data_IF_226816227181
#
_entry.id   IF_226816227181
#
_cell.length_a   1.000
_cell.length_b   1.000
_cell.length_c   1.000
_cell.angle_alpha   90.00
_cell.angle_beta   90.00
_cell.angle_gamma   90.00
#
_symmetry.space_group_name_H-M   'P 1'
#
loop_
_entity.id
_entity.type
_entity.pdbx_description
1 polymer ?
#
# COMPACT_ATOMS: atom_id res chain seq x y z
N UNK A 1 -5.99 11.51 15.20
CA UNK A 1 -4.71 10.64 14.58
C UNK A 1 -4.87 10.68 12.96
N UNK A 2 -4.12 11.18 12.76
CA UNK A 2 -4.24 11.67 11.21
C UNK A 2 -2.88 10.46 10.66
N UNK A 3 -2.93 10.37 8.87
CA UNK A 3 -2.09 9.42 8.39
C UNK A 3 -1.87 9.95 6.86
N UNK A 4 -0.65 9.83 6.57
CA UNK A 4 -0.77 10.38 4.74
C UNK A 4 -0.10 9.29 4.54
N UNK A 5 -0.23 8.72 3.38
CA UNK A 5 -0.09 7.53 1.94
C UNK A 5 1.20 8.23 1.48
N UNK A 6 2.59 7.65 1.55
CA UNK A 6 3.78 7.75 0.69
C UNK A 6 3.98 6.39 -0.05
N UNK A 7 3.77 6.83 -1.61
CA UNK A 7 4.80 5.90 -2.44
C UNK A 7 6.20 6.37 -2.22
N UNK A 8 6.95 5.37 -2.00
CA UNK A 8 8.69 6.39 -2.07
C UNK A 8 9.29 5.05 -3.75
N UNK A 9 9.85 4.24 -3.32
CA UNK A 9 10.73 3.88 -4.32
C UNK A 9 9.86 2.92 -5.07
N UNK A 10 10.21 2.83 -6.57
CA UNK A 10 9.67 2.23 -7.68
C UNK A 10 10.67 1.60 -8.16
N UNK A 11 10.61 -0.14 -8.12
CA UNK A 11 11.88 -0.64 -9.20
C UNK A 11 11.09 -1.30 -10.26
N UNK A 12 11.72 -1.54 -11.46
CA UNK A 12 11.25 -1.83 -12.19
C UNK A 12 10.07 -3.45 -12.58
N UNK A 13 9.04 -3.53 -12.85
CA UNK A 13 8.38 -4.55 -12.90
C UNK A 13 8.37 -5.70 -13.97
N UNK A 14 8.88 -6.96 -13.43
CA UNK A 14 8.79 -7.96 -14.24
C UNK A 14 7.51 -8.30 -15.11
N UNK A 15 6.42 -8.77 -14.29
CA UNK A 15 5.21 -8.78 -15.68
C UNK A 15 3.70 -7.95 -15.13
N UNK A 16 2.78 -8.18 -15.41
CA UNK A 16 1.59 -7.53 -15.66
C UNK A 16 0.71 -6.67 -14.35
N UNK A 17 1.23 -8.61 -13.14
CA UNK A 17 0.34 -8.39 -11.91
C UNK A 17 1.43 -7.38 -11.26
N UNK A 18 2.64 -7.10 -11.26
CA UNK A 18 3.33 -6.25 -10.54
C UNK A 18 2.71 -4.64 -10.90
N UNK A 19 3.24 -5.03 -12.46
CA UNK A 19 2.54 -2.91 -13.40
C UNK A 19 1.51 -2.94 -12.68
N UNK A 20 0.22 -3.18 -12.63
CA UNK A 20 -0.70 -3.46 -11.90
C UNK A 20 -0.91 -3.03 -10.33
N UNK A 21 -0.34 -3.35 -9.67
CA UNK A 21 -0.45 -3.70 -8.14
C UNK A 21 0.74 -2.05 -8.11
N UNK A 22 2.04 -1.56 -8.86
CA UNK A 22 2.51 -0.25 -8.82
C UNK A 22 1.45 1.13 -9.50
N UNK A 23 0.59 0.71 -10.74
CA UNK A 23 0.06 1.66 -10.78
C UNK A 23 -1.12 1.62 -9.62
N UNK A 24 -1.95 1.08 -9.21
CA UNK A 24 -2.59 1.26 -8.15
C UNK A 24 -2.17 2.04 -7.23
N UNK A 25 -1.11 1.39 -6.89
CA UNK A 25 -0.19 2.43 -5.42
C UNK A 25 0.01 3.26 -5.89
N UNK A 26 0.74 3.81 -6.98
CA UNK A 26 0.81 5.14 -7.12
C UNK A 26 -0.35 5.83 -7.12
N UNK A 27 -1.68 5.37 -7.60
CA UNK A 27 -2.32 6.32 -7.87
C UNK A 27 -3.04 6.66 -6.46
N UNK A 28 -2.75 5.92 -5.29
CA UNK A 28 -3.12 6.03 -4.36
C UNK A 28 -2.28 7.23 -3.01
N UNK A 29 -1.23 7.28 -3.82
CA UNK A 29 0.28 8.37 -3.18
C UNK A 29 -0.62 9.62 -2.37
N UNK A 30 0.10 10.38 -1.76
CA UNK A 30 -0.09 11.25 -0.88
C UNK A 30 -1.75 11.68 -0.25
N UNK A 31 -2.48 10.58 -0.24
CA UNK A 31 -3.86 10.56 0.51
C UNK A 31 -3.74 10.86 2.05
N UNK A 32 -4.57 11.95 2.27
CA UNK A 32 -4.70 11.65 3.68
C UNK A 32 -5.90 11.18 4.36
N UNK A 33 -5.77 9.83 5.83
CA UNK A 33 -6.20 9.49 6.15
C UNK A 33 -6.55 10.02 7.59
N UNK A 34 -7.82 10.50 7.86
CA UNK A 34 -8.58 11.00 9.05
C UNK A 34 -8.89 9.77 9.93
N UNK A 35 -8.39 9.66 10.97
CA UNK A 35 -8.57 8.99 11.95
C UNK A 35 -8.04 7.20 11.90
N UNK A 36 -8.33 6.80 12.78
CA UNK A 36 -8.10 5.44 13.07
C UNK A 36 -8.87 4.28 12.00
N UNK A 37 -10.29 5.09 12.02
CA UNK A 37 -11.07 3.96 11.04
C UNK A 37 -11.04 4.14 9.98
N UNK A 38 -10.40 5.53 8.97
CA UNK A 38 -10.01 5.56 8.08
C UNK A 38 -8.83 4.51 7.93
N UNK A 39 -8.26 4.79 8.39
CA UNK A 39 -6.70 4.08 8.20
C UNK A 39 -7.07 2.62 8.43
N UNK A 40 -8.25 2.26 8.98
CA UNK A 40 -7.79 0.61 8.95
C UNK A 40 -9.11 -0.08 7.58
N UNK A 41 -9.71 0.66 7.06
CA UNK A 41 -10.14 0.83 5.60
C UNK A 41 -9.55 0.60 4.72
N UNK A 42 -8.98 1.75 4.84
CA UNK A 42 -7.81 1.91 3.50
C UNK A 42 -6.96 1.11 3.76
N UNK A 43 -6.10 0.35 4.78
CA UNK A 43 -5.07 -1.11 5.12
C UNK A 43 -6.09 -2.35 4.47
N UNK A 44 -7.53 -2.32 4.59
CA UNK A 44 -8.08 -3.57 4.19
C UNK A 44 -8.29 -3.38 2.85
N UNK A 45 -8.47 -2.12 2.17
CA UNK A 45 -9.31 -1.78 0.60
C UNK A 45 -7.95 -2.10 -0.30
N UNK A 46 -6.68 -1.75 0.33
CA UNK A 46 -5.06 -2.31 -0.44
C UNK A 46 -5.24 -3.44 -0.57
N UNK A 47 -5.11 -4.77 0.65
CA UNK A 47 -4.96 -6.11 0.64
C UNK A 47 -6.26 -6.45 -0.17
N UNK A 48 -7.01 -6.06 0.17
CA UNK A 48 -8.42 -6.75 -0.84
C UNK A 48 -8.32 -6.05 -2.81
N UNK A 49 -7.46 -5.12 -2.66
CA UNK A 49 -7.45 -4.90 -4.31
C UNK A 49 -5.87 -5.71 -4.69
N UNK A 50 -5.35 -6.00 -4.15
CA UNK A 50 -3.92 -6.72 -4.26
C UNK A 50 -4.21 -8.51 -5.06
N UNK A 51 -5.56 -8.82 -3.94
CA UNK A 51 -6.09 -9.57 -4.16
C UNK A 51 -6.89 -10.06 -5.10
N UNK A 52 -7.58 -9.21 -5.57
CA UNK A 52 -8.54 -8.92 -6.54
C UNK A 52 -7.80 -9.24 -7.96
N UNK A 53 -6.19 -8.81 -7.75
CA UNK A 53 -5.35 -8.35 -9.29
C UNK A 53 -4.72 -9.50 -9.31
N UNK A 54 -4.35 -10.33 -7.81
CA UNK A 54 -3.60 -11.64 -8.02
C UNK A 54 -5.05 -12.74 -8.84
N UNK A 55 -6.45 -12.60 -8.65
CA UNK A 55 -6.94 -13.15 -9.60
C UNK A 55 -7.18 -13.43 -11.11
N UNK A 56 -7.21 -11.85 -11.24
CA UNK A 56 -7.21 -11.13 -12.38
C UNK A 56 -5.95 -11.79 -13.01
N UNK A 57 -4.72 -11.64 -12.73
CA UNK A 57 -3.48 -12.45 -13.28
C UNK A 57 -3.13 -13.75 -12.76
N UNK A 58 -4.11 -14.56 -12.85
CA UNK A 58 -4.17 -16.00 -12.16
C UNK A 58 -2.61 -16.76 -12.60
N UNK A 59 -2.03 -16.39 -13.69
CA UNK A 59 -1.02 -16.74 -14.72
C UNK A 59 0.73 -16.21 -13.70
N UNK A 60 0.39 -15.30 -13.11
CA UNK A 60 1.57 -14.47 -12.42
C UNK A 60 1.57 -15.40 -10.69
N UNK A 61 2.79 -15.12 -10.43
CA UNK A 61 3.13 -15.55 -8.80
C UNK A 61 2.11 -14.50 -8.21
N UNK A 62 1.43 -14.94 -6.93
CA UNK A 62 0.25 -14.30 -6.51
C UNK A 62 1.52 -13.37 -5.17
N UNK A 63 1.12 -12.13 -5.50
CA UNK A 63 1.42 -10.98 -4.37
C UNK A 63 0.44 -11.14 -2.67
N UNK A 64 1.22 -11.80 -1.95
CA UNK A 64 0.60 -11.69 -0.18
C UNK A 64 1.12 -10.57 0.27
N UNK A 65 0.53 -9.56 0.35
CA UNK A 65 1.34 -8.07 0.46
C UNK A 65 0.31 -8.18 1.99
N UNK A 66 1.07 -7.86 3.24
CA UNK A 66 0.71 -7.55 4.43
C UNK A 66 1.34 -6.16 5.28
N UNK A 67 0.90 -5.24 6.32
CA UNK A 67 1.28 -4.30 6.63
C UNK A 67 2.12 -4.53 8.11
N UNK A 68 3.19 -4.20 7.87
CA UNK A 68 4.46 -4.11 9.17
C UNK A 68 3.81 -2.87 9.59
N UNK A 69 3.92 -2.74 11.17
CA UNK A 69 3.88 -1.44 12.08
C UNK A 69 5.41 -1.72 12.90
N UNK A 70 5.57 -0.13 12.05
CA UNK A 70 6.94 0.60 12.63
C UNK A 70 7.35 1.02 13.80
N UNK A 71 8.08 1.57 14.18
CA UNK A 71 8.34 2.31 15.26
C UNK A 71 7.94 3.55 15.09
N UNK A 72 7.17 3.78 15.77
CA UNK A 72 6.32 5.34 15.96
C UNK A 72 4.91 5.52 15.55
N UNK A 73 3.64 4.18 15.25
CA UNK A 73 2.86 3.94 14.54
C UNK A 73 2.62 4.40 12.86
N UNK A 74 3.71 4.14 12.65
CA UNK A 74 3.78 3.96 11.24
C UNK A 74 3.66 2.52 10.68
N UNK A 75 3.57 2.48 9.16
CA UNK A 75 3.42 1.37 8.68
C UNK A 75 3.55 1.01 7.61
N UNK A 76 3.98 0.40 7.02
CA UNK A 76 4.79 -0.16 5.63
C UNK A 76 4.13 -1.19 4.92
N UNK A 77 4.20 -0.95 3.59
CA UNK A 77 3.48 -2.58 3.14
C UNK A 77 4.51 -3.40 2.62
N UNK A 78 4.54 -4.50 2.77
CA UNK A 78 5.66 -5.41 2.79
C UNK A 78 4.82 -6.90 1.50
N UNK A 79 5.61 -7.51 1.69
CA UNK A 79 5.08 -8.57 0.18
C UNK A 79 5.04 -7.62 -1.17
N UNK A 80 5.37 -6.62 -1.20
CA UNK A 80 5.50 -5.78 -2.09
C UNK A 80 6.79 -5.30 -2.97
N UNK A 81 7.76 -6.61 -3.08
CA UNK A 81 9.01 -6.17 -3.27
C UNK A 81 9.56 -5.24 -4.68
N UNK A 82 8.39 -5.29 -5.39
CA UNK A 82 8.77 -4.02 -6.38
C UNK A 82 8.71 -2.26 -6.04
N UNK A 83 7.82 -2.59 -5.15
CA UNK A 83 7.17 -0.86 -4.56
C UNK A 83 7.50 -0.30 -3.09
N UNK A 84 8.09 0.42 -2.97
CA UNK A 84 8.13 0.95 -1.31
C UNK A 84 6.51 1.77 -1.06
N UNK A 85 5.76 1.21 0.31
CA UNK A 85 4.94 2.26 0.38
C UNK A 85 4.63 1.90 1.80
N UNK A 86 4.46 3.18 2.21
CA UNK A 86 4.40 3.62 3.67
C UNK A 86 2.85 4.90 4.05
N UNK A 87 2.39 4.52 5.49
CA UNK A 87 1.34 5.30 6.07
C UNK A 87 2.47 5.38 6.99
N UNK A 88 2.70 7.22 7.22
CA UNK A 88 3.14 8.11 7.99
C UNK A 88 1.93 8.68 8.82
N UNK A 89 1.95 8.02 10.72
CA UNK A 89 1.69 8.91 11.73
C UNK A 89 2.40 10.56 11.02
N UNK A 90 0.74 11.42 11.04
CA UNK A 90 0.81 12.38 11.05
C UNK A 90 0.66 13.48 12.37
N UNK A 91 2.12 13.91 13.21
CA UNK A 91 2.22 14.73 14.02
C UNK A 91 1.37 16.10 14.27
N UNK A 92 1.08 16.34 13.18
CA UNK A 92 1.01 18.03 12.55
C UNK A 92 -0.98 17.76 12.88
N UNK A 93 -1.59 18.68 13.82
CA UNK A 93 -2.98 19.21 13.16
C UNK A 93 -2.58 20.35 12.96
N UNK A 94 -2.76 20.33 11.04
CA UNK A 94 -3.51 21.73 10.92
C UNK A 94 -4.22 22.59 10.61
#
# INVERSE_FOLDING_TARGET
MNYLTHNGHELMTKNKLQAAVQAYLKSMDRQLLEGKFKLKLFKKSIIAKIKELNQEHSRCKPIEPYWWETDKNDFKLMGVGFSTYYIYHSKNRY
#
